data_IF_327750413915
#
_entry.id   IF_327750413915
#
_cell.length_a   1.000
_cell.length_b   1.000
_cell.length_c   1.000
_cell.angle_alpha   90.00
_cell.angle_beta   90.00
_cell.angle_gamma   90.00
#
_symmetry.space_group_name_H-M   'P 1'
#
loop_
_entity.id
_entity.type
_entity.pdbx_description
1 polymer ?
#
# COMPACT_ATOMS: atom_id res chain seq x y z
N UNK A 1 11.63 -19.26 -2.04
CA UNK A 1 10.19 -18.85 -2.67
C UNK A 1 9.13 -19.80 -2.80
N UNK A 2 7.98 -19.74 -2.52
CA UNK A 2 6.73 -20.14 -1.70
C UNK A 2 6.06 -21.19 -3.09
N UNK A 3 7.30 -20.62 -4.18
CA UNK A 3 5.76 -20.98 -5.36
C UNK A 3 6.12 -22.59 -6.06
N UNK A 4 7.43 -23.04 -5.85
CA UNK A 4 7.47 -24.37 -5.93
C UNK A 4 6.85 -25.49 -4.83
N UNK A 5 6.96 -25.14 -3.70
CA UNK A 5 6.03 -26.08 -2.76
C UNK A 5 4.78 -26.07 -2.59
N UNK A 6 4.13 -24.57 -3.13
CA UNK A 6 2.78 -24.35 -3.20
C UNK A 6 2.25 -25.08 -4.68
N UNK A 7 2.84 -25.32 -5.96
CA UNK A 7 2.94 -26.16 -7.14
C UNK A 7 2.80 -27.88 -6.64
N UNK A 8 3.53 -27.74 -6.12
CA UNK A 8 3.59 -29.49 -5.27
C UNK A 8 2.29 -29.74 -4.63
N UNK A 9 1.72 -29.35 -3.84
CA UNK A 9 0.68 -29.15 -2.66
C UNK A 9 -0.72 -28.89 -3.24
N UNK A 10 -0.84 -28.12 -4.28
CA UNK A 10 -1.98 -27.92 -5.13
C UNK A 10 -2.12 -28.53 -6.69
N UNK A 11 -1.13 -29.54 -6.72
CA UNK A 11 -1.15 -30.01 -8.11
C UNK A 11 -1.51 -28.75 -9.05
N UNK A 12 -0.58 -28.19 -9.13
CA UNK A 12 -0.30 -27.08 -10.10
C UNK A 12 0.83 -26.69 -10.94
N UNK A 13 0.53 -26.35 -11.51
CA UNK A 13 1.87 -25.82 -12.47
C UNK A 13 2.64 -24.72 -11.81
N UNK A 14 3.84 -24.46 -11.77
CA UNK A 14 4.82 -23.23 -10.98
C UNK A 14 4.29 -21.81 -12.33
N UNK A 15 3.46 -22.19 -13.29
CA UNK A 15 3.37 -21.12 -14.02
C UNK A 15 1.91 -20.71 -13.60
N UNK A 16 0.84 -21.70 -13.25
CA UNK A 16 -0.07 -21.05 -12.53
C UNK A 16 -0.02 -20.52 -11.23
N UNK A 17 0.54 -20.67 -10.41
CA UNK A 17 0.89 -20.14 -9.48
C UNK A 17 1.46 -18.71 -9.16
N UNK A 18 2.25 -19.07 -10.29
CA UNK A 18 3.39 -17.72 -10.49
C UNK A 18 2.39 -16.61 -11.08
N UNK A 19 1.27 -16.85 -11.98
CA UNK A 19 0.37 -16.52 -12.42
C UNK A 19 -0.90 -15.73 -11.77
N UNK A 20 -1.16 -16.55 -10.63
CA UNK A 20 -1.87 -16.03 -9.66
C UNK A 20 -1.66 -15.07 -8.70
N UNK A 21 0.14 -14.99 -8.09
CA UNK A 21 0.78 -14.25 -7.80
C UNK A 21 0.94 -12.94 -8.29
N UNK A 22 1.48 -12.77 -9.73
CA UNK A 22 1.32 -11.79 -10.45
C UNK A 22 -0.11 -10.87 -11.10
N UNK A 23 -1.12 -11.81 -10.98
CA UNK A 23 -2.51 -11.17 -11.12
C UNK A 23 -2.93 -9.99 -9.70
N UNK A 24 -2.94 -10.88 -8.71
CA UNK A 24 -3.23 -9.65 -7.69
C UNK A 24 -2.00 -8.92 -6.69
N UNK A 25 -3.03 -7.39 -7.12
CA UNK A 25 -1.59 -6.57 -6.78
C UNK A 25 -1.64 -6.29 -5.56
N UNK A 26 -2.22 -7.56 -4.42
CA UNK A 26 -2.05 -7.80 -2.92
C UNK A 26 -0.91 -8.51 -2.82
N UNK A 27 -0.56 -9.27 -3.64
CA UNK A 27 0.94 -10.34 -3.33
C UNK A 27 2.17 -9.39 -4.05
N UNK A 28 3.30 -9.85 -3.20
CA UNK A 28 4.18 -9.35 -3.16
C UNK A 28 5.47 -10.53 -3.39
N UNK A 29 6.31 -10.07 -4.53
CA UNK A 29 7.41 -11.17 -4.11
C UNK A 29 8.78 -10.52 -3.90
N UNK A 30 8.83 -9.46 -3.26
CA UNK A 30 9.72 -8.75 -2.20
C UNK A 30 9.56 -8.34 -0.98
N UNK A 31 10.13 -8.13 -0.24
CA UNK A 31 9.45 -7.80 1.21
C UNK A 31 8.96 -6.35 1.32
N UNK A 32 7.71 -5.95 2.13
CA UNK A 32 7.01 -4.43 2.10
C UNK A 32 8.11 -3.63 2.76
N UNK A 33 7.97 -2.38 2.42
CA UNK A 33 8.81 -1.22 2.75
C UNK A 33 8.15 -1.01 4.34
N UNK A 34 8.79 -0.98 5.60
CA UNK A 34 8.58 -0.86 7.08
C UNK A 34 6.67 -0.09 6.99
N UNK A 35 6.58 1.09 6.66
CA UNK A 35 5.49 1.78 6.39
C UNK A 35 4.68 1.51 5.06
N UNK A 36 3.85 1.11 5.15
CA UNK A 36 2.80 0.98 3.64
C UNK A 36 1.85 1.67 3.88
N UNK A 37 1.58 2.63 3.17
CA UNK A 37 0.43 3.56 3.13
C UNK A 37 -0.06 3.51 1.85
N UNK A 38 -1.80 2.74 1.97
CA UNK A 38 -2.57 2.89 0.44
C UNK A 38 -3.87 3.85 0.64
N UNK A 39 -3.71 4.50 -0.29
CA UNK A 39 -4.57 5.51 -0.06
C UNK A 39 -5.62 5.79 -0.37
N UNK A 40 -6.95 5.83 -0.32
CA UNK A 40 -8.00 5.78 -1.05
C UNK A 40 -9.07 6.82 -2.65
N UNK A 41 -8.34 6.42 -3.54
CA UNK A 41 -8.24 7.19 -4.92
C UNK A 41 -9.57 7.10 -5.73
N UNK A 42 -10.53 6.35 -5.04
CA UNK A 42 -12.15 6.30 -5.02
C UNK A 42 -12.99 7.43 -5.48
N UNK A 43 -13.97 7.45 -5.98
CA UNK A 43 -15.10 8.78 -6.52
C UNK A 43 -15.23 9.10 -5.15
N UNK A 44 -15.58 9.29 -3.85
CA UNK A 44 -16.01 9.19 -2.78
C UNK A 44 -14.62 9.79 -2.22
N UNK A 45 -13.47 9.60 -1.89
CA UNK A 45 -12.28 10.07 -1.47
C UNK A 45 -12.20 11.42 -2.52
N UNK A 46 -11.85 11.49 -3.51
CA UNK A 46 -11.74 12.50 -4.38
C UNK A 46 -12.76 13.57 -4.53
N UNK A 47 -13.98 13.37 -4.29
CA UNK A 47 -14.76 14.51 -4.08
C UNK A 47 -14.81 15.24 -2.96
N UNK A 48 -14.43 14.06 -1.68
CA UNK A 48 -13.78 14.53 -0.08
C UNK A 48 -12.12 15.20 -0.30
N UNK A 49 -11.24 15.54 -1.51
CA UNK A 49 -10.53 15.89 -1.84
C UNK A 49 -9.17 15.26 -1.31
N UNK A 50 -9.25 13.55 -1.41
CA UNK A 50 -8.25 12.88 -0.75
C UNK A 50 -6.81 13.27 -2.23
N UNK A 51 -6.73 14.43 -3.60
CA UNK A 51 -5.70 14.32 -4.69
C UNK A 51 -4.82 15.41 -3.44
N UNK A 52 -5.62 16.13 -2.82
CA UNK A 52 -4.80 17.29 -2.23
C UNK A 52 -4.36 16.90 -0.96
N UNK A 53 -4.55 15.89 -0.63
CA UNK A 53 -4.64 14.70 0.51
C UNK A 53 -3.04 13.80 0.04
N UNK A 54 -2.72 13.18 -1.10
CA UNK A 54 -1.74 12.54 -1.70
C UNK A 54 -0.40 13.34 -2.52
N UNK A 55 -0.89 14.88 -2.67
CA UNK A 55 0.19 15.81 -2.98
C UNK A 55 1.13 16.26 -1.30
N UNK A 56 -0.09 16.06 -0.27
CA UNK A 56 1.00 16.23 0.44
C UNK A 56 1.49 14.99 1.49
N UNK A 57 0.88 13.75 1.36
CA UNK A 57 1.26 12.75 1.86
C UNK A 57 3.24 12.39 0.65
N UNK A 58 3.40 13.04 -1.02
CA UNK A 58 3.96 12.46 -1.78
C UNK A 58 5.47 13.95 -1.02
N UNK A 59 5.01 15.10 -0.86
CA UNK A 59 5.97 16.04 -0.64
C UNK A 59 6.29 15.75 1.27
N UNK A 60 5.79 15.19 2.06
CA UNK A 60 5.86 14.53 3.25
C UNK A 60 7.18 13.41 3.39
N UNK A 61 6.98 12.13 2.36
CA UNK A 61 7.83 11.46 2.23
C UNK A 61 8.63 11.29 1.54
N UNK A 62 8.47 12.03 0.27
CA UNK A 62 9.65 12.32 -0.84
C UNK A 62 9.21 11.26 -1.87
N UNK A 63 8.45 10.03 -1.43
CA UNK A 63 7.68 8.90 -2.27
C UNK A 63 6.94 9.38 -3.47
N UNK A 64 5.94 8.71 -4.19
CA UNK A 64 5.22 8.78 -5.40
C UNK A 64 4.52 7.71 -5.26
N UNK A 65 2.94 8.19 -5.74
CA UNK A 65 1.77 7.00 -5.64
C UNK A 65 2.18 6.94 -7.17
N UNK A 66 1.97 5.25 -7.05
CA UNK A 66 1.76 4.48 -8.43
C UNK A 66 3.74 4.51 -9.49
N UNK A 67 4.52 4.64 -8.83
CA UNK A 67 5.49 4.84 -9.20
C UNK A 67 6.42 3.87 -9.40
N UNK A 68 5.95 2.61 -9.51
CA UNK A 68 5.99 1.02 -9.18
C UNK A 68 5.66 0.44 -10.19
N UNK A 69 4.54 0.63 -11.07
CA UNK A 69 3.73 -0.13 -11.72
C UNK A 69 4.83 -0.24 -13.13
N UNK A 70 6.30 -0.51 -12.99
CA UNK A 70 6.91 -0.81 -13.49
C UNK A 70 7.79 -2.44 -13.00
N UNK A 71 7.60 -3.37 -14.03
CA UNK A 71 8.27 -4.64 -13.83
C UNK A 71 9.04 -4.55 -12.27
N UNK A 72 8.71 -5.30 -11.14
CA UNK A 72 10.45 -5.56 -10.26
C UNK A 72 10.37 -4.12 -9.27
N UNK A 73 10.23 -4.61 -8.00
CA UNK A 73 10.88 -3.61 -6.72
C UNK A 73 10.59 -1.97 -7.05
N UNK A 74 9.54 -1.53 -6.19
CA UNK A 74 9.60 -0.51 -6.11
C UNK A 74 11.01 0.02 -5.30
N UNK A 75 11.86 0.85 -5.97
CA UNK A 75 12.45 1.22 -6.28
C UNK A 75 12.53 2.04 -4.59
N UNK A 76 12.61 1.60 -3.70
CA UNK A 76 12.75 1.94 -2.27
C UNK A 76 14.15 2.13 -1.82
N UNK A 77 15.04 3.69 -1.71
CA UNK A 77 16.19 4.39 -0.79
C UNK A 77 15.55 5.77 -0.58
N UNK A 78 15.77 6.23 0.27
CA UNK A 78 16.17 5.65 1.90
C UNK A 78 14.84 6.48 3.11
N UNK A 79 14.40 5.42 3.68
CA UNK A 79 13.34 5.74 4.33
C UNK A 79 12.55 5.06 4.66
N UNK A 80 12.03 3.74 4.04
CA UNK A 80 11.15 2.39 4.66
C UNK A 80 9.74 3.11 4.57
N UNK A 81 9.36 3.89 3.44
CA UNK A 81 7.74 4.40 3.55
C UNK A 81 7.33 3.97 2.16
N UNK A 82 6.23 3.40 1.62
CA UNK A 82 5.71 2.79 0.44
C UNK A 82 4.37 3.67 0.68
N UNK A 83 4.28 4.45 -0.97
CA UNK A 83 2.83 4.69 -1.14
C UNK A 83 2.04 3.90 -2.31
N UNK A 84 1.14 3.50 -1.92
CA UNK A 84 -0.02 2.52 -2.83
C UNK A 84 -0.79 3.21 -3.15
N UNK A 85 -1.83 3.86 -4.08
CA UNK A 85 -3.13 3.37 -4.59
C UNK A 85 -3.68 2.45 -4.57
N UNK A 86 -5.48 2.79 -4.34
CA UNK A 86 -6.04 1.63 -3.77
C UNK A 86 -7.69 2.48 -4.39
N UNK A 87 -8.25 1.51 -5.16
CA UNK A 87 -9.58 1.60 -5.33
C UNK A 87 -10.27 1.35 -4.35
N UNK A 88 -11.46 1.92 -3.21
CA UNK A 88 -12.25 1.73 -2.18
C UNK A 88 -12.10 1.11 -1.20
N UNK A 89 -11.74 1.26 -0.45
CA UNK A 89 -11.29 0.91 1.05
C UNK A 89 -13.24 0.19 1.70
N UNK A 90 -14.10 0.38 1.30
CA UNK A 90 -15.45 0.34 1.80
C UNK A 90 -15.66 1.69 2.75
N UNK A 91 -15.00 2.75 3.32
CA UNK A 91 -15.24 3.53 3.88
C UNK A 91 -15.72 5.09 3.40
N UNK A 92 -16.25 4.96 2.63
CA UNK A 92 -17.08 5.81 1.76
C UNK A 92 -17.80 7.00 2.24
N UNK A 93 -18.06 6.54 3.70
CA UNK A 93 -19.51 7.81 4.18
C UNK A 93 -18.27 8.45 5.54
N UNK A 94 -16.90 7.83 5.09
CA UNK A 94 -16.13 8.53 6.01
C UNK A 94 -14.94 8.89 5.37
N UNK A 95 -14.61 9.25 4.22
CA UNK A 95 -13.76 9.45 3.27
C UNK A 95 -13.01 11.12 4.05
N UNK A 96 -12.09 11.85 3.40
CA UNK A 96 -11.19 10.47 2.79
C UNK A 96 -10.00 9.08 3.93
N UNK A 97 -10.35 8.17 2.98
CA UNK A 97 -9.67 6.96 3.92
C UNK A 97 -8.30 6.54 3.40
N UNK A 98 -7.77 6.14 3.87
CA UNK A 98 -6.41 5.16 3.83
C UNK A 98 -6.12 3.98 4.97
N UNK A 99 -5.10 3.34 4.41
CA UNK A 99 -4.41 1.98 5.56
C UNK A 99 -3.15 2.73 6.24
N UNK A 100 -2.56 2.77 6.75
CA UNK A 100 -1.24 2.26 7.18
C UNK A 100 -0.80 1.14 7.95
N UNK A 101 0.01 0.11 7.33
CA UNK A 101 0.46 -0.95 7.60
C UNK A 101 -1.04 -2.04 7.65
N UNK A 102 -1.99 -1.63 7.00
CA UNK A 102 -3.24 -2.68 6.78
C UNK A 102 -4.11 -2.14 7.62
N UNK A 103 -3.53 -1.29 8.87
CA UNK A 103 -4.58 -0.71 9.43
C UNK A 103 -5.46 0.20 8.74
N UNK A 104 -6.52 -0.08 8.82
CA UNK A 104 -7.82 1.75 8.71
C UNK A 104 -7.50 2.47 9.26
N UNK A 105 -7.81 3.68 8.27
CA UNK A 105 -7.87 5.38 9.27
C UNK A 105 -9.41 6.21 8.21
N UNK A 106 -10.23 6.73 8.54
CA UNK A 106 -11.02 7.43 7.85
C UNK A 106 -10.77 9.14 8.26
N UNK A 107 -11.63 9.74 7.60
CA UNK A 107 -11.68 11.61 7.91
C UNK A 107 -9.96 11.84 7.39
N UNK A 108 -9.12 11.19 7.11
CA UNK A 108 -7.92 11.77 7.16
C UNK A 108 -8.05 13.02 6.64
N UNK A 109 -7.36 14.11 7.69
CA UNK A 109 -6.71 15.28 7.34
C UNK A 109 -5.30 15.17 7.20
N UNK A 110 -4.64 16.22 6.69
CA UNK A 110 -3.09 16.33 6.15
C UNK A 110 -2.52 16.53 7.74
N UNK A 111 -2.66 17.52 8.98
CA UNK A 111 -2.75 17.23 9.98
C UNK A 111 -2.74 15.57 10.49
N UNK A 112 -4.01 14.62 10.43
CA UNK A 112 -3.52 13.22 10.66
C UNK A 112 -2.96 12.52 9.79
N UNK A 113 -2.58 12.40 9.14
CA UNK A 113 -1.73 12.15 7.62
C UNK A 113 -0.22 11.63 8.36
N UNK A 114 0.25 13.30 8.96
CA UNK A 114 1.69 13.70 9.47
C UNK A 114 1.63 12.65 11.35
N UNK A 115 0.67 12.54 11.44
CA UNK A 115 0.21 12.01 12.89
C UNK A 115 0.62 10.43 12.84
N UNK A 116 0.09 10.14 11.69
CA UNK A 116 -0.09 8.41 11.36
C UNK A 116 1.16 8.09 11.02
N UNK A 117 1.77 8.86 10.01
CA UNK A 117 3.54 8.65 9.92
C UNK A 117 4.56 9.27 10.25
N UNK A 118 4.16 9.68 11.26
CA UNK A 118 5.51 9.63 12.62
C UNK A 118 5.06 8.34 13.48
N UNK A 119 3.63 8.16 13.84
CA UNK A 119 3.32 7.02 15.16
C UNK A 119 3.85 5.53 13.71
N UNK A 120 3.64 5.45 13.17
CA UNK A 120 3.88 4.06 12.02
C UNK A 120 5.49 4.21 11.78
N UNK A 121 6.15 5.25 11.87
CA UNK A 121 7.67 5.56 11.99
C UNK A 121 8.24 5.21 13.73
N UNK A 122 7.63 5.12 14.41
CA UNK A 122 8.11 4.75 15.57
C UNK A 122 7.58 3.71 15.99
N UNK A 123 6.31 2.54 15.41
CA UNK A 123 6.26 1.51 15.89
C UNK A 123 5.71 0.76 14.67
N UNK A 124 6.97 0.38 14.81
CA UNK A 124 6.88 -0.91 13.13
C UNK A 124 6.28 -2.16 13.87
N UNK A 125 5.39 -3.12 13.38
CA UNK A 125 5.11 -4.77 14.14
C UNK A 125 6.20 -5.34 13.55
N UNK A 126 6.89 -5.97 13.97
CA UNK A 126 7.92 -7.11 14.01
C UNK A 126 7.32 -7.82 13.12
N UNK A 127 7.49 -7.90 11.72
CA UNK A 127 7.26 -8.83 10.39
C UNK A 127 7.38 -10.42 10.93
N UNK A 128 5.88 -10.94 11.07
CA UNK A 128 5.43 -12.43 11.24
C UNK A 128 5.45 -13.02 10.02
#
# INVERSE_FOLDING_TARGET
GCIAPLAKALNLSRAEVHGVLTYYHHFRTAPPARVTIQMCRAEACRSMGCEALAAHAEARTGCRFDAAHGDGAAAHAPGDVALESVYCLGLCAQSPSMTVNGVLHAKVTPEKFDALLADAAAHTPEAA
#
